data_IF_068073413632
#
_entry.id   IF_068073413632
#
_cell.length_a   1.000
_cell.length_b   1.000
_cell.length_c   1.000
_cell.angle_alpha   90.00
_cell.angle_beta   90.00
_cell.angle_gamma   90.00
#
_symmetry.space_group_name_H-M   'P 1'
#
loop_
_entity.id
_entity.type
_entity.pdbx_description
1 polymer ?
#
# COMPACT_ATOMS: atom_id res chain seq x y z
N UNK A 1 -36.03 -42.63 17.78
CA UNK A 1 -35.10 -42.37 17.61
C UNK A 1 -35.15 -41.16 17.16
N UNK A 2 -34.58 -39.70 17.82
CA UNK A 2 -34.91 -38.79 17.33
C UNK A 2 -33.62 -38.55 17.05
N UNK A 3 -33.85 -37.55 15.47
CA UNK A 3 -32.08 -37.21 14.78
C UNK A 3 -32.02 -35.68 15.43
N UNK A 4 -30.95 -35.10 15.67
CA UNK A 4 -30.54 -34.23 16.15
C UNK A 4 -29.66 -33.56 15.04
N UNK A 5 -30.48 -32.28 14.64
CA UNK A 5 -29.10 -31.81 12.94
C UNK A 5 -28.35 -30.44 14.45
N UNK A 6 -26.95 -31.02 14.43
CA UNK A 6 -26.04 -30.37 15.11
C UNK A 6 -25.88 -29.05 13.82
N UNK A 7 -26.39 -28.11 14.10
CA UNK A 7 -25.75 -26.82 12.93
C UNK A 7 -25.05 -26.10 13.86
N UNK A 8 -23.11 -26.32 13.36
CA UNK A 8 -22.09 -25.71 13.98
C UNK A 8 -22.19 -24.58 12.72
N UNK A 9 -22.49 -23.26 13.52
CA UNK A 9 -22.28 -21.88 12.87
C UNK A 9 -20.94 -21.65 12.54
N UNK A 10 -20.19 -21.83 11.39
CA UNK A 10 -18.46 -21.28 11.11
C UNK A 10 -18.74 -19.92 11.35
N UNK A 11 -18.81 -19.58 12.48
CA UNK A 11 -19.22 -17.90 12.90
C UNK A 11 -17.63 -17.00 12.47
N UNK A 12 -16.48 -17.57 12.95
CA UNK A 12 -15.41 -16.91 12.90
C UNK A 12 -14.73 -16.75 11.31
N UNK A 13 -14.96 -15.61 10.70
CA UNK A 13 -14.59 -15.52 9.14
C UNK A 13 -12.59 -15.33 9.45
N UNK A 14 -12.24 -15.70 8.62
CA UNK A 14 -10.55 -15.74 8.04
C UNK A 14 -10.50 -14.14 8.33
N UNK A 15 -10.88 -13.43 8.24
CA UNK A 15 -10.78 -12.10 8.55
C UNK A 15 -11.09 -11.58 9.99
N UNK A 16 -11.53 -12.21 11.27
CA UNK A 16 -11.20 -12.18 12.36
C UNK A 16 -9.85 -12.69 12.52
N UNK A 17 -10.10 -14.23 12.95
CA UNK A 17 -8.60 -14.35 13.29
C UNK A 17 -7.45 -13.74 12.50
N UNK A 18 -6.82 -13.34 11.30
CA UNK A 18 -6.31 -12.05 10.87
C UNK A 18 -6.73 -10.72 11.54
N UNK A 19 -7.14 -10.14 12.36
CA UNK A 19 -7.47 -8.89 12.93
C UNK A 19 -6.91 -9.51 14.53
N UNK A 20 -7.61 -10.39 14.80
CA UNK A 20 -6.95 -10.98 16.16
C UNK A 20 -5.65 -11.08 16.40
N UNK A 21 -5.06 -12.04 15.73
CA UNK A 21 -3.40 -12.29 15.30
C UNK A 21 -2.28 -10.78 15.42
N UNK A 22 -2.97 -9.78 14.35
CA UNK A 22 -2.58 -8.82 13.81
C UNK A 22 -2.44 -7.80 15.00
N UNK A 23 -3.44 -7.49 16.30
CA UNK A 23 -3.67 -7.27 17.25
C UNK A 23 -2.93 -7.77 18.48
N UNK A 24 -2.77 -8.94 18.71
CA UNK A 24 -1.68 -9.45 19.69
C UNK A 24 -0.38 -9.64 18.95
N UNK A 25 -0.13 -9.23 17.68
CA UNK A 25 1.20 -8.95 17.40
C UNK A 25 1.95 -7.68 17.48
N UNK A 26 1.26 -6.85 17.25
CA UNK A 26 1.24 -4.84 17.41
C UNK A 26 1.68 -5.11 18.74
N UNK A 27 0.18 -5.65 19.96
CA UNK A 27 0.36 -5.45 21.13
C UNK A 27 2.19 -5.81 21.98
N UNK A 28 2.65 -6.77 21.45
CA UNK A 28 3.75 -7.52 21.63
C UNK A 28 4.91 -6.48 20.97
N UNK A 29 4.86 -5.69 20.15
CA UNK A 29 5.66 -4.54 19.42
C UNK A 29 5.51 -3.80 20.21
N UNK A 30 4.41 -3.38 21.09
CA UNK A 30 4.18 -2.19 22.10
C UNK A 30 4.53 -2.52 23.42
N UNK A 31 5.34 -3.29 24.01
CA UNK A 31 5.08 -3.81 25.10
C UNK A 31 3.82 -4.16 25.90
N UNK A 32 2.73 -4.05 24.95
CA UNK A 32 1.41 -4.30 25.96
C UNK A 32 1.29 -5.34 26.28
N UNK A 33 1.28 -5.61 27.54
CA UNK A 33 0.84 -7.22 28.36
C UNK A 33 -0.95 -7.36 27.36
N UNK A 34 -1.34 -8.24 27.14
CA UNK A 34 -2.49 -8.49 26.15
C UNK A 34 -3.57 -8.82 27.68
N UNK A 35 -4.28 -8.07 27.98
CA UNK A 35 -5.45 -8.28 28.61
C UNK A 35 -5.82 -10.06 28.28
N UNK A 36 -5.71 -10.56 29.50
CA UNK A 36 -5.83 -12.18 29.85
C UNK A 36 -7.37 -12.59 29.17
N UNK A 37 -7.45 -13.23 28.45
CA UNK A 37 -9.00 -14.01 27.44
C UNK A 37 -9.03 -13.71 29.06
N UNK A 38 -10.51 -13.55 29.76
CA UNK A 38 -10.69 -13.78 31.14
C UNK A 38 -11.15 -15.37 31.74
N UNK A 39 -10.42 -16.36 30.87
CA UNK A 39 -10.89 -17.93 31.02
C UNK A 39 -10.09 -18.88 31.55
N UNK A 40 -8.83 -18.25 31.56
CA UNK A 40 -7.70 -18.85 32.08
C UNK A 40 -7.58 -19.41 33.34
N UNK A 41 -7.94 -20.59 33.89
CA UNK A 41 -7.73 -21.19 34.83
C UNK A 41 -6.70 -20.88 36.03
N UNK A 42 -6.80 -21.05 37.11
CA UNK A 42 -5.90 -20.51 38.87
C UNK A 42 -4.79 -20.57 38.54
N UNK A 43 -3.74 -20.84 37.70
CA UNK A 43 -2.65 -21.69 37.88
C UNK A 43 -1.71 -21.06 36.89
N UNK A 44 -2.25 -19.62 36.47
CA UNK A 44 -1.20 -19.01 35.98
C UNK A 44 -0.31 -18.20 36.82
N UNK A 45 1.10 -18.66 36.88
CA UNK A 45 1.87 -17.92 37.63
C UNK A 45 2.59 -16.02 36.97
N UNK A 46 2.66 -15.53 37.69
CA UNK A 46 2.84 -14.41 37.57
C UNK A 46 4.01 -13.95 36.52
N UNK A 47 3.21 -13.28 35.29
CA UNK A 47 4.41 -12.71 34.79
C UNK A 47 4.89 -11.65 35.46
N UNK A 48 5.78 -10.61 35.56
CA UNK A 48 6.44 -9.96 36.33
C UNK A 48 5.61 -8.63 36.23
N UNK A 49 4.85 -8.36 37.87
CA UNK A 49 4.03 -7.46 37.61
C UNK A 49 4.94 -6.36 37.20
N UNK A 50 6.04 -5.64 37.26
CA UNK A 50 6.77 -4.80 36.68
C UNK A 50 6.95 -4.26 35.34
N UNK A 51 6.55 -3.16 34.58
CA UNK A 51 6.28 -2.69 33.72
C UNK A 51 7.60 -2.88 32.50
N UNK A 52 6.99 -2.99 31.41
CA UNK A 52 8.26 -3.15 30.72
C UNK A 52 9.17 -2.09 30.82
N UNK A 53 11.12 -1.82 30.41
CA UNK A 53 11.32 -0.74 30.25
C UNK A 53 11.40 -0.08 28.90
N UNK A 54 11.53 0.67 28.57
CA UNK A 54 11.87 1.31 27.13
C UNK A 54 12.04 0.70 26.23
N UNK A 55 13.92 0.33 26.55
CA UNK A 55 14.56 -0.48 26.17
C UNK A 55 13.76 -1.88 25.88
N UNK A 56 13.33 -2.79 26.74
CA UNK A 56 12.81 -3.48 26.47
C UNK A 56 11.71 -3.73 25.23
N UNK A 57 10.95 -2.48 25.35
CA UNK A 57 9.83 -2.41 24.50
C UNK A 57 10.36 -2.05 22.73
N UNK A 58 11.39 -1.54 22.95
CA UNK A 58 12.04 -0.84 21.50
C UNK A 58 13.00 -2.61 21.13
N UNK A 59 13.61 -3.57 21.76
CA UNK A 59 14.04 -4.75 21.41
C UNK A 59 12.91 -5.59 20.70
N UNK A 60 11.34 -5.68 21.50
CA UNK A 60 10.49 -6.34 21.26
C UNK A 60 9.74 -5.46 19.47
N UNK A 61 10.43 -4.37 20.02
CA UNK A 61 9.87 -3.56 18.75
C UNK A 61 10.21 -4.16 17.30
N UNK A 62 11.52 -4.10 17.30
CA UNK A 62 12.63 -4.35 16.46
C UNK A 62 12.62 -5.71 16.02
N UNK A 63 12.55 -7.01 17.12
CA UNK A 63 12.15 -8.10 16.77
C UNK A 63 10.66 -8.44 16.31
N UNK A 64 9.75 -7.82 16.12
CA UNK A 64 8.37 -7.82 15.35
C UNK A 64 8.84 -7.43 13.51
N UNK A 65 9.27 -5.92 14.06
CA UNK A 65 9.41 -5.43 12.98
C UNK A 65 10.70 -6.48 11.85
N UNK A 66 11.90 -6.83 12.31
CA UNK A 66 12.45 -7.87 12.00
C UNK A 66 11.98 -9.03 11.00
N UNK A 67 10.46 -9.92 12.27
CA UNK A 67 10.10 -10.61 11.53
C UNK A 67 9.03 -10.87 10.55
N UNK A 68 8.50 -9.15 10.43
CA UNK A 68 7.51 -8.81 8.94
C UNK A 68 8.42 -8.46 8.07
N UNK A 69 9.69 -8.14 8.28
CA UNK A 69 10.17 -7.89 6.83
C UNK A 69 10.89 -9.48 6.37
N UNK A 70 11.39 -10.23 7.05
CA UNK A 70 11.54 -11.87 6.70
C UNK A 70 10.35 -12.69 5.89
N UNK A 71 9.16 -11.63 6.42
CA UNK A 71 7.72 -12.30 5.94
C UNK A 71 7.76 -11.95 4.56
N UNK A 72 8.05 -10.23 4.44
CA UNK A 72 7.56 -9.75 3.44
C UNK A 72 8.69 -10.41 2.08
N UNK A 73 9.93 -11.08 2.49
CA UNK A 73 10.88 -11.58 1.41
C UNK A 73 10.07 -12.74 0.86
N UNK A 74 9.50 -13.70 1.34
CA UNK A 74 8.67 -15.10 0.97
C UNK A 74 6.93 -14.97 0.58
N UNK A 75 6.30 -13.94 0.85
CA UNK A 75 4.89 -13.79 0.52
C UNK A 75 4.46 -13.14 -0.10
N UNK A 76 3.48 -13.60 -0.64
CA UNK A 76 2.63 -13.69 -1.81
C UNK A 76 1.72 -12.22 -1.64
N UNK A 77 1.44 -11.95 -0.28
CA UNK A 77 0.87 -10.94 0.07
C UNK A 77 1.30 -10.13 1.07
N UNK A 78 1.20 -8.71 1.15
CA UNK A 78 1.82 -8.11 2.09
C UNK A 78 1.25 -6.61 2.69
N UNK A 79 -0.12 -6.87 2.64
CA UNK A 79 -1.21 -6.38 3.02
C UNK A 79 -0.92 -6.15 4.73
N UNK A 80 -0.77 -7.66 5.43
CA UNK A 80 -0.87 -7.41 6.89
C UNK A 80 0.71 -6.92 7.71
N UNK A 81 1.58 -7.81 6.98
CA UNK A 81 3.25 -7.48 7.37
C UNK A 81 3.58 -5.48 7.34
N UNK A 82 2.58 -4.81 6.08
CA UNK A 82 2.56 -3.95 6.07
C UNK A 82 2.08 -2.82 7.04
N UNK A 83 0.93 -3.86 7.56
CA UNK A 83 -0.18 -2.94 8.54
C UNK A 83 0.87 -2.96 9.97
N UNK A 84 1.13 -4.27 10.52
CA UNK A 84 2.07 -4.48 11.46
C UNK A 84 2.96 -3.58 11.24
N UNK A 85 3.98 -3.13 10.78
CA UNK A 85 4.88 -2.00 10.52
C UNK A 85 4.62 -0.68 10.73
N UNK A 86 3.61 -0.81 9.72
CA UNK A 86 2.57 0.75 10.09
C UNK A 86 2.40 1.31 11.37
N UNK A 87 1.77 0.17 12.32
CA UNK A 87 1.31 0.71 13.88
C UNK A 87 2.69 0.72 14.63
N UNK A 88 4.03 0.17 14.44
CA UNK A 88 5.18 -0.02 15.07
C UNK A 88 6.06 0.99 15.14
N UNK A 89 5.78 1.69 13.69
CA UNK A 89 7.15 2.22 13.12
C UNK A 89 6.63 3.36 12.95
N UNK A 90 7.58 4.96 13.23
CA UNK A 90 7.29 6.49 12.69
C UNK A 90 7.39 6.15 11.21
N UNK A 91 6.57 7.56 10.85
CA UNK A 91 6.58 7.81 9.73
C UNK A 91 8.01 7.91 8.62
N UNK A 92 9.28 8.10 9.95
CA UNK A 92 10.22 8.10 8.90
C UNK A 92 11.25 6.70 8.37
N UNK A 93 10.80 5.57 9.64
CA UNK A 93 11.68 4.47 9.95
C UNK A 93 10.36 3.54 8.81
N UNK A 94 8.97 4.11 8.44
CA UNK A 94 8.64 3.38 8.07
C UNK A 94 8.38 3.22 6.40
N UNK A 95 8.32 4.97 5.86
CA UNK A 95 9.16 5.72 4.66
C UNK A 95 10.12 4.49 4.48
N UNK A 96 11.06 4.31 5.04
CA UNK A 96 12.60 3.40 4.81
C UNK A 96 12.40 2.41 4.69
N UNK A 97 11.35 1.58 5.29
CA UNK A 97 11.02 -0.13 5.05
C UNK A 97 9.95 0.28 3.51
N UNK A 98 9.28 0.81 3.19
CA UNK A 98 8.80 0.95 1.99
C UNK A 98 9.96 1.07 0.77
N UNK A 99 10.62 2.02 0.99
CA UNK A 99 11.27 2.27 -0.14
C UNK A 99 12.20 1.05 -0.13
N UNK A 100 12.94 0.45 0.74
CA UNK A 100 13.67 -1.03 0.29
C UNK A 100 13.11 -1.83 -0.26
N UNK A 101 11.74 -1.62 0.77
CA UNK A 101 10.78 -3.32 -0.01
C UNK A 101 10.21 -3.12 -1.29
N UNK A 102 10.05 -1.87 -1.79
CA UNK A 102 9.80 -1.76 -3.90
C UNK A 102 11.19 -1.32 -4.45
N UNK A 103 12.54 -1.22 -3.87
CA UNK A 103 13.85 -1.29 -4.39
C UNK A 103 14.07 -2.50 -4.44
N UNK A 104 13.52 -3.71 -4.09
CA UNK A 104 13.83 -4.90 -3.93
C UNK A 104 12.88 -5.72 -5.43
N UNK A 105 11.98 -4.92 -5.82
CA UNK A 105 11.42 -5.32 -7.18
C UNK A 105 12.00 -4.56 -8.57
N UNK A 106 12.05 -5.16 -9.80
CA UNK A 106 11.97 -4.30 -11.15
C UNK A 106 10.34 -4.20 -11.40
N UNK A 107 10.80 -3.70 -12.97
CA UNK A 107 9.18 -3.09 -14.04
C UNK A 107 9.48 -4.58 -14.54
N UNK A 108 10.46 -5.66 -14.79
CA UNK A 108 10.37 -6.67 -15.67
C UNK A 108 8.77 -7.84 -15.06
N UNK A 109 9.16 -8.68 -15.98
CA UNK A 109 7.86 -9.47 -16.08
C UNK A 109 7.65 -10.37 -14.73
N UNK A 110 7.22 -10.60 -13.58
CA UNK A 110 6.78 -11.28 -12.78
C UNK A 110 5.95 -11.97 -12.54
N UNK A 111 5.98 -13.34 -12.50
CA UNK A 111 4.59 -14.03 -12.14
C UNK A 111 3.91 -13.87 -10.64
N UNK A 112 4.05 -13.50 -9.57
CA UNK A 112 3.04 -12.47 -8.75
C UNK A 112 3.51 -11.00 -9.03
N UNK A 113 2.58 -10.47 -9.29
CA UNK A 113 2.98 -9.16 -9.16
C UNK A 113 2.23 -8.30 -7.82
N UNK A 114 1.56 -9.03 -6.92
CA UNK A 114 0.77 -9.08 -5.98
C UNK A 114 1.51 -7.74 -4.65
N UNK A 115 2.76 -8.36 -4.59
CA UNK A 115 3.52 -7.93 -3.46
C UNK A 115 3.24 -6.44 -3.75
N UNK A 116 4.27 -5.84 -4.99
CA UNK A 116 4.34 -4.90 -5.52
C UNK A 116 3.42 -3.52 -5.36
N UNK A 117 2.03 -4.66 -5.97
CA UNK A 117 0.90 -3.83 -5.86
C UNK A 117 0.60 -3.39 -4.05
N UNK A 118 0.73 -4.23 -3.35
CA UNK A 118 0.29 -4.01 -1.57
C UNK A 118 1.47 -3.13 -1.43
N UNK A 119 2.90 -3.17 -1.99
CA UNK A 119 3.96 -1.96 -1.20
C UNK A 119 3.60 -0.91 -2.02
N UNK A 120 3.08 -0.38 -3.26
CA UNK A 120 2.47 0.90 -3.81
C UNK A 120 1.08 1.26 -3.02
N UNK A 121 0.46 0.33 -3.32
CA UNK A 121 -0.91 1.16 -1.95
C UNK A 121 -0.65 1.64 -0.81
N UNK A 122 0.20 0.84 0.03
CA UNK A 122 0.72 1.06 1.10
C UNK A 122 1.51 2.25 1.21
N UNK A 123 2.64 3.08 0.25
CA UNK A 123 2.61 4.19 -0.15
C UNK A 123 1.68 5.45 -0.41
N UNK A 124 0.60 5.36 -0.90
CA UNK A 124 -0.50 6.38 -0.85
C UNK A 124 -0.42 6.88 0.42
N UNK A 125 -0.68 6.49 1.92
CA UNK A 125 -0.44 7.02 3.06
C UNK A 125 0.64 7.69 3.65
N UNK A 126 2.02 7.81 3.01
CA UNK A 126 3.24 8.36 3.13
C UNK A 126 3.69 9.58 2.02
N UNK A 127 3.50 10.48 2.49
CA UNK A 127 3.61 11.41 1.18
C UNK A 127 5.13 12.44 1.20
N UNK A 128 5.97 11.79 0.94
CA UNK A 128 7.22 12.57 0.64
C UNK A 128 7.90 12.58 -0.93
N UNK A 129 8.79 13.31 -0.96
CA UNK A 129 9.34 13.69 -2.46
C UNK A 129 10.24 12.03 -2.84
N UNK A 130 10.63 11.66 -2.14
CA UNK A 130 11.11 10.20 -1.94
C UNK A 130 10.82 8.94 -2.34
N UNK A 131 8.77 8.76 -2.09
CA UNK A 131 8.42 7.82 -2.26
C UNK A 131 7.76 8.33 -3.62
N UNK A 132 7.56 9.81 -3.88
CA UNK A 132 6.67 9.83 -5.02
C UNK A 132 8.03 9.60 -6.65
N UNK A 133 9.45 10.13 -6.21
CA UNK A 133 10.26 9.52 -7.09
C UNK A 133 10.47 8.07 -6.94
N UNK A 134 10.37 7.18 -6.43
CA UNK A 134 10.34 5.92 -6.16
C UNK A 134 9.38 5.25 -7.01
N UNK A 135 7.70 5.75 -6.86
CA UNK A 135 6.45 5.28 -7.97
C UNK A 135 6.91 5.65 -8.95
N UNK A 136 7.38 6.38 -9.10
CA UNK A 136 7.50 7.17 -11.29
C UNK A 136 8.26 5.84 -12.13
N UNK A 137 9.44 5.40 -11.09
CA UNK A 137 9.68 4.32 -12.22
C UNK A 137 8.58 3.32 -12.51
N UNK A 138 7.81 2.98 -11.56
CA UNK A 138 6.24 1.81 -11.64
C UNK A 138 5.43 2.49 -12.79
N UNK A 139 5.35 3.46 -13.52
CA UNK A 139 4.66 3.95 -13.93
C UNK A 139 4.95 3.33 -15.28
N UNK A 140 6.19 2.84 -15.68
CA UNK A 140 6.87 1.90 -16.77
C UNK A 140 6.60 0.12 -16.89
N UNK A 141 6.30 0.15 -15.49
CA UNK A 141 5.96 -1.58 -15.94
C UNK A 141 5.14 -2.46 -16.63
N UNK A 142 5.81 -3.44 -16.86
CA UNK A 142 5.33 -4.71 -17.75
C UNK A 142 3.42 -4.57 -17.63
N UNK A 143 3.17 -4.63 -16.13
CA UNK A 143 2.54 -5.69 -16.28
C UNK A 143 1.19 -3.96 -15.78
N UNK A 144 0.14 -3.90 -16.36
CA UNK A 144 -1.30 -3.04 -16.04
C UNK A 144 -1.64 -2.89 -15.21
N UNK A 145 -1.32 -3.31 -14.20
CA UNK A 145 -2.73 -3.29 -12.54
C UNK A 145 -1.15 -2.76 -12.40
N UNK A 146 0.13 -3.30 -12.20
CA UNK A 146 0.87 -2.00 -11.35
C UNK A 146 0.85 -1.16 -11.94
N UNK A 147 0.86 -0.81 -12.86
CA UNK A 147 0.83 0.45 -13.93
C UNK A 147 -0.31 1.19 -13.08
N UNK A 148 -1.06 0.83 -13.12
CA UNK A 148 -2.80 1.16 -12.36
C UNK A 148 -2.19 2.19 -10.91
N UNK A 149 -1.95 1.14 -9.83
CA UNK A 149 -1.69 1.22 -8.84
C UNK A 149 -0.35 2.13 -8.79
N UNK A 150 0.29 2.54 -9.89
CA UNK A 150 1.70 3.49 -9.59
C UNK A 150 0.98 4.53 -9.98
N UNK A 151 0.35 4.93 -10.73
CA UNK A 151 -0.67 6.38 -10.84
C UNK A 151 -1.57 6.66 -10.51
N UNK A 152 -1.94 5.83 -9.63
CA UNK A 152 -3.11 5.73 -8.24
C UNK A 152 -2.14 6.17 -6.71
N UNK A 153 -0.71 5.65 -6.92
CA UNK A 153 -0.28 6.20 -5.43
C UNK A 153 0.75 7.17 -6.24
N UNK A 154 1.03 7.96 -7.35
CA UNK A 154 1.50 8.84 -7.87
C UNK A 154 0.30 10.14 -7.33
N UNK A 155 -0.66 10.29 -7.57
CA UNK A 155 -1.58 10.66 -7.21
C UNK A 155 -2.35 11.10 -5.67
N UNK A 156 -2.18 9.91 -5.15
CA UNK A 156 -1.63 10.42 -3.59
C UNK A 156 -0.54 11.04 -3.17
N UNK A 157 0.66 10.95 -3.76
CA UNK A 157 1.85 11.72 -3.23
C UNK A 157 1.32 13.52 -3.96
N UNK A 158 0.42 13.86 -4.42
CA UNK A 158 -0.60 15.42 -4.45
C UNK A 158 0.47 16.23 -4.50
N UNK A 159 1.78 15.68 -5.26
CA UNK A 159 3.12 16.94 -5.94
C UNK A 159 2.42 16.74 -7.55
N UNK A 160 2.42 18.05 -8.14
CA UNK A 160 1.94 18.03 -9.56
C UNK A 160 3.92 17.97 -10.20
N UNK A 161 4.84 18.09 -9.69
CA UNK A 161 6.27 17.01 -10.27
C UNK A 161 6.07 15.99 -10.89
N UNK A 162 5.07 15.20 -10.69
CA UNK A 162 4.92 13.74 -11.34
C UNK A 162 4.55 14.42 -12.68
N UNK A 163 3.79 14.94 -13.04
CA UNK A 163 2.53 15.67 -14.48
C UNK A 163 3.73 15.16 -15.35
N UNK A 164 4.94 15.49 -15.74
CA UNK A 164 5.69 15.03 -16.45
C UNK A 164 5.72 13.55 -17.05
N UNK A 165 6.27 12.54 -15.37
CA UNK A 165 6.13 11.02 -15.99
C UNK A 165 4.64 11.07 -16.54
N UNK A 166 3.51 11.30 -15.59
CA UNK A 166 2.41 10.79 -16.10
C UNK A 166 1.66 11.02 -17.97
N UNK A 167 2.36 12.06 -18.28
CA UNK A 167 2.12 12.48 -19.96
C UNK A 167 2.68 11.61 -20.54
N UNK A 168 4.24 11.13 -20.19
CA UNK A 168 5.01 10.28 -20.86
C UNK A 168 4.33 9.08 -20.48
N UNK A 169 3.80 8.51 -20.16
CA UNK A 169 3.04 7.07 -19.89
C UNK A 169 2.37 6.89 -20.52
N UNK A 170 1.18 8.33 -20.47
CA UNK A 170 -0.29 8.11 -21.29
C UNK A 170 0.07 8.63 -23.05
N UNK A 171 1.59 8.92 -23.27
CA UNK A 171 2.14 8.40 -24.92
C UNK A 171 2.57 6.73 -25.00
N UNK A 172 2.97 6.32 -24.64
CA UNK A 172 3.31 4.98 -24.59
C UNK A 172 2.51 4.08 -24.11
N UNK A 173 1.16 4.73 -23.46
CA UNK A 173 0.17 3.91 -22.87
C UNK A 173 -1.26 2.83 -24.00
N UNK A 174 -1.21 1.88 -23.94
CA UNK A 174 -2.02 1.54 -25.38
C UNK A 174 -3.76 1.10 -23.97
N UNK A 175 -3.67 1.14 -23.06
CA UNK A 175 -4.70 0.98 -21.91
C UNK A 175 -5.53 2.10 -21.60
N UNK A 176 -6.97 1.67 -22.29
CA UNK A 176 -7.47 3.37 -21.92
C UNK A 176 -8.28 3.13 -20.49
N UNK A 177 -7.95 2.42 -19.87
CA UNK A 177 -8.33 2.21 -18.49
C UNK A 177 -7.10 2.71 -17.41
N UNK A 178 -5.79 3.48 -17.62
CA UNK A 178 -4.28 3.90 -17.44
C UNK A 178 -5.12 5.05 -17.58
N UNK A 179 -4.86 5.44 -19.25
CA UNK A 179 -5.05 6.67 -19.63
C UNK A 179 -6.39 7.29 -18.83
N UNK A 180 -7.51 6.71 -18.69
CA UNK A 180 -8.51 7.41 -18.42
C UNK A 180 -8.10 7.74 -16.43
N UNK A 181 -7.89 6.76 -15.85
CA UNK A 181 -6.92 7.06 -14.47
C UNK A 181 -6.44 8.16 -14.14
N UNK A 182 -5.35 8.79 -15.72
CA UNK A 182 -4.60 9.91 -15.65
C UNK A 182 -5.51 11.07 -15.49
N UNK A 183 -6.19 10.75 -16.48
CA UNK A 183 -7.29 12.16 -17.00
C UNK A 183 -8.16 12.25 -16.26
N UNK A 184 -8.95 11.00 -14.77
CA UNK A 184 -9.73 11.71 -13.62
C UNK A 184 -8.99 12.25 -12.73
N UNK A 185 -7.39 11.53 -12.56
CA UNK A 185 -6.60 12.51 -11.67
C UNK A 185 -6.06 13.80 -12.24
N UNK A 186 -5.83 13.87 -12.93
CA UNK A 186 -5.69 15.28 -13.60
C UNK A 186 -6.43 16.62 -13.31
N UNK A 187 -7.46 15.63 -13.82
CA UNK A 187 -9.43 16.68 -13.21
C UNK A 187 -9.62 16.52 -12.18
N UNK A 188 -9.50 15.88 -11.21
CA UNK A 188 -9.61 15.68 -9.99
C UNK A 188 -9.23 16.90 -9.23
N UNK A 189 -7.43 16.99 -9.00
CA UNK A 189 -6.74 17.38 -8.55
C UNK A 189 -6.78 19.33 -9.55
N UNK A 190 -7.01 19.11 -10.58
CA UNK A 190 -7.60 20.73 -11.51
C UNK A 190 -5.73 20.71 -11.96
N UNK A 191 -5.06 19.89 -12.42
CA UNK A 191 -3.82 20.27 -12.77
C UNK A 191 -3.74 20.26 -14.14
N UNK A 192 -2.78 21.03 -14.63
CA UNK A 192 -2.44 21.09 -15.97
C UNK A 192 -0.95 20.53 -16.20
N UNK A 193 -1.55 20.41 -17.52
CA UNK A 193 -0.01 19.70 -18.10
C UNK A 193 0.98 21.10 -18.22
N UNK A 194 1.82 21.34 -18.64
CA UNK A 194 2.97 22.10 -18.40
C UNK A 194 2.97 22.25 -19.85
N UNK A 195 3.41 23.87 -20.37
CA UNK A 195 2.66 24.40 -21.89
C UNK A 195 3.89 23.44 -23.02
N UNK A 196 5.12 23.02 -22.71
CA UNK A 196 5.65 22.10 -23.33
C UNK A 196 5.23 20.76 -23.83
N UNK A 197 4.51 20.03 -22.93
CA UNK A 197 3.77 18.89 -22.60
C UNK A 197 2.39 18.83 -23.22
N UNK A 198 1.57 20.08 -23.57
CA UNK A 198 0.10 20.29 -24.05
C UNK A 198 -0.02 19.91 -25.40
N UNK A 199 0.78 19.51 -26.80
CA UNK A 199 0.41 18.96 -27.62
C UNK A 199 0.66 17.69 -27.51
N UNK A 200 1.53 17.05 -27.02
CA UNK A 200 1.74 15.98 -26.25
C UNK A 200 0.84 14.98 -25.80
N UNK A 201 0.71 15.84 -24.67
CA UNK A 201 -1.27 15.09 -23.87
C UNK A 201 -2.09 15.32 -24.56
N UNK A 202 -2.64 16.17 -25.77
CA UNK A 202 -3.77 15.76 -26.36
C UNK A 202 -3.45 15.26 -27.41
N UNK A 203 -2.51 14.81 -28.06
CA UNK A 203 -2.06 13.63 -28.96
C UNK A 203 -2.69 12.19 -28.13
N UNK A 204 -1.83 12.11 -27.50
CA UNK A 204 -1.62 10.58 -26.14
C UNK A 204 -3.13 10.48 -25.79
N UNK A 205 -4.27 11.59 -25.69
CA UNK A 205 -5.00 11.52 -25.05
C UNK A 205 -6.40 11.36 -26.33
N UNK A 206 -5.86 11.16 -27.47
CA UNK A 206 -6.91 11.47 -28.25
C UNK A 206 -8.18 10.26 -28.69
N UNK A 207 -7.27 8.83 -28.53
CA UNK A 207 -8.10 7.98 -28.15
C UNK A 207 -9.21 7.42 -27.32
N UNK A 208 -9.36 8.69 -26.03
CA UNK A 208 -10.11 8.54 -24.61
C UNK A 208 -11.26 9.46 -25.36
N UNK A 209 -12.49 8.82 -25.06
CA UNK A 209 -13.41 9.43 -25.34
C UNK A 209 -14.30 10.23 -23.75
N UNK A 210 -13.98 9.76 -22.98
CA UNK A 210 -14.64 9.88 -21.54
C UNK A 210 -14.28 11.63 -20.77
N UNK A 211 -12.74 11.80 -21.43
CA UNK A 211 -12.03 13.01 -21.36
C UNK A 211 -11.59 13.69 -22.49
N UNK A 212 -11.66 15.25 -22.15
CA UNK A 212 -10.59 15.81 -23.19
C UNK A 212 -9.90 16.68 -22.58
N UNK A 213 -8.49 16.95 -23.14
CA UNK A 213 -7.09 17.88 -22.47
C UNK A 213 -7.79 19.40 -23.61
N UNK A 214 -7.97 20.15 -22.58
CA UNK A 214 -7.89 21.61 -23.39
C UNK A 214 -7.06 22.12 -23.71
N UNK A 215 -7.00 23.53 -24.58
CA UNK A 215 -5.57 23.91 -24.69
C UNK A 215 -4.50 24.98 -23.96
N UNK A 216 -5.17 24.68 -22.45
CA UNK A 216 -4.36 25.44 -21.48
C UNK A 216 -3.95 24.17 -20.63
N UNK A 217 -3.97 22.71 -21.17
CA UNK A 217 -3.35 21.79 -20.40
C UNK A 217 -4.42 21.13 -19.16
N UNK A 218 -5.54 21.43 -19.02
CA UNK A 218 -6.59 21.04 -18.14
C UNK A 218 -7.39 19.68 -18.98
N UNK A 219 -8.09 18.87 -17.91
CA UNK A 219 -8.52 18.08 -18.16
C UNK A 219 -9.74 17.97 -17.74
N UNK A 220 -10.89 18.09 -18.50
CA UNK A 220 -12.43 18.00 -18.60
C UNK A 220 -12.72 16.41 -18.86
N UNK A 221 -14.29 16.27 -18.12
CA UNK A 221 -14.82 15.07 -18.71
C UNK A 221 -15.30 15.50 -20.42
N UNK A 222 -15.76 15.16 -21.07
CA UNK A 222 -16.10 14.80 -22.92
C UNK A 222 -17.56 15.16 -22.82
#
# INVERSE_FOLDING_TARGET
MKRFKLQVDPSITDQEEKQLAFDGIVSIGLGQRGKRVADAGKDAKDISSEPLTQAEIDELRDAVVAGARDYCARAENLTWPLKVMRALLDDEAYEKELLELLGGHDTEYTRNVEPKINILAAMEGVQTPAIREAVEAYLDDVNETVRFHAVQTTYAQGDPASIPALIALCESEESVRIKNKVAEGMQRLAWAAPEELRERFMEAMSDVYEYRVNPDGTVRAA
#
